data_IF_878286043619
#
_entry.id   IF_878286043619
#
_cell.length_a   1.000
_cell.length_b   1.000
_cell.length_c   1.000
_cell.angle_alpha   90.00
_cell.angle_beta   90.00
_cell.angle_gamma   90.00
#
_symmetry.space_group_name_H-M   'P 1'
#
loop_
_entity.id
_entity.type
_entity.pdbx_description
1 polymer ?
#
# COMPACT_ATOMS: atom_id res chain seq x y z
N UNK A 1 -4.20 -9.96 -13.05
CA UNK A 1 -5.65 -9.75 -14.47
C UNK A 1 -4.73 -11.06 -15.21
N UNK A 2 -5.71 -12.22 -15.67
CA UNK A 2 -5.56 -12.36 -16.25
C UNK A 2 -6.59 -12.29 -17.74
N UNK A 3 -6.43 -11.91 -19.29
CA UNK A 3 -7.26 -11.33 -19.59
C UNK A 3 -7.83 -12.54 -20.76
N UNK A 4 -8.89 -12.69 -20.98
CA UNK A 4 -10.15 -13.72 -21.01
C UNK A 4 -9.67 -13.68 -22.63
N UNK A 5 -9.80 -14.73 -23.56
CA UNK A 5 -10.00 -14.10 -25.09
C UNK A 5 -9.10 -13.48 -25.43
N UNK A 6 -7.52 -13.24 -25.18
CA UNK A 6 -6.20 -13.13 -25.16
C UNK A 6 -5.40 -14.39 -26.12
N UNK A 7 -4.71 -14.26 -27.20
CA UNK A 7 -3.84 -14.98 -27.42
C UNK A 7 -2.31 -14.86 -26.94
N UNK A 8 -1.63 -15.87 -26.00
CA UNK A 8 -0.75 -15.71 -25.27
C UNK A 8 0.25 -16.82 -26.10
N UNK A 9 1.30 -16.22 -26.64
CA UNK A 9 2.70 -17.02 -27.39
C UNK A 9 3.48 -17.31 -26.46
N UNK A 10 3.78 -18.95 -26.04
CA UNK A 10 4.56 -19.36 -25.21
C UNK A 10 5.40 -20.22 -25.97
N UNK A 11 6.75 -19.21 -25.87
CA UNK A 11 7.98 -19.27 -26.17
C UNK A 11 8.97 -20.66 -25.94
N UNK A 12 8.21 -21.67 -26.46
CA UNK A 12 9.14 -23.25 -26.16
C UNK A 12 10.46 -23.65 -27.40
N UNK A 13 10.61 -24.50 -27.91
CA UNK A 13 11.67 -24.80 -28.70
C UNK A 13 10.63 -24.86 -29.93
N UNK A 14 9.09 -24.72 -30.47
CA UNK A 14 8.39 -24.13 -31.23
C UNK A 14 7.44 -23.15 -30.67
N UNK A 15 7.27 -22.08 -31.15
CA UNK A 15 6.40 -20.78 -30.68
C UNK A 15 5.11 -21.17 -30.87
N UNK A 16 4.18 -20.97 -29.96
CA UNK A 16 2.49 -22.15 -29.32
C UNK A 16 1.37 -20.52 -29.30
N UNK A 17 0.47 -20.54 -29.91
CA UNK A 17 -0.93 -19.64 -29.90
C UNK A 17 -1.37 -20.17 -28.84
N UNK A 18 -1.74 -19.55 -27.65
CA UNK A 18 -2.82 -20.19 -26.52
C UNK A 18 -3.95 -19.53 -26.81
N UNK A 19 -5.47 -19.38 -26.97
CA UNK A 19 -6.18 -18.73 -26.67
C UNK A 19 -6.61 -19.06 -25.31
N UNK A 20 -6.73 -17.85 -24.15
CA UNK A 20 -6.95 -17.75 -22.76
C UNK A 20 -8.41 -18.35 -23.33
N UNK A 21 -9.11 -18.94 -22.95
CA UNK A 21 -10.52 -18.97 -23.01
C UNK A 21 -11.27 -19.25 -21.34
N UNK A 22 -10.72 -19.66 -20.31
CA UNK A 22 -11.23 -19.65 -18.78
C UNK A 22 -9.84 -19.69 -17.58
N UNK A 23 -10.24 -19.04 -16.92
CA UNK A 23 -9.80 -18.58 -15.28
C UNK A 23 -10.38 -19.75 -14.28
N UNK A 24 -8.90 -20.78 -14.18
CA UNK A 24 -9.81 -21.61 -13.10
C UNK A 24 -9.11 -20.90 -11.74
N UNK A 25 -9.83 -20.49 -10.66
CA UNK A 25 -9.61 -19.98 -9.28
C UNK A 25 -9.68 -21.22 -8.30
N UNK A 26 -10.23 -22.46 -8.56
CA UNK A 26 -10.17 -23.52 -7.20
C UNK A 26 -8.81 -24.11 -7.23
N UNK A 27 -7.79 -24.44 -8.54
CA UNK A 27 -6.60 -24.26 -8.32
C UNK A 27 -5.80 -23.77 -8.20
N UNK A 28 -4.95 -23.99 -6.68
CA UNK A 28 -3.85 -23.02 -6.26
C UNK A 28 -2.41 -23.67 -6.04
N UNK A 29 -1.40 -23.10 -7.41
CA UNK A 29 -0.26 -23.08 -7.64
C UNK A 29 0.29 -22.40 -6.39
N UNK A 30 1.75 -23.49 -5.57
CA UNK A 30 2.24 -22.75 -4.68
C UNK A 30 3.21 -21.50 -5.25
N UNK A 31 3.38 -20.51 -4.51
CA UNK A 31 4.31 -19.41 -5.14
C UNK A 31 5.76 -19.48 -5.50
N UNK A 32 6.46 -20.73 -4.95
CA UNK A 32 7.59 -21.16 -5.97
C UNK A 32 7.50 -21.30 -7.15
N UNK A 33 6.65 -21.85 -7.55
CA UNK A 33 6.62 -22.65 -9.24
C UNK A 33 5.74 -20.88 -9.99
N UNK A 34 5.17 -20.09 -9.68
CA UNK A 34 4.58 -19.04 -10.61
C UNK A 34 5.17 -17.22 -10.11
N UNK A 35 5.55 -17.92 -8.91
CA UNK A 35 6.03 -16.22 -8.28
C UNK A 35 4.60 -15.32 -8.02
N UNK A 36 3.29 -15.88 -7.71
CA UNK A 36 2.08 -15.26 -8.29
C UNK A 36 1.74 -14.41 -9.68
N UNK A 37 2.58 -15.10 -10.45
CA UNK A 37 2.03 -15.09 -12.07
C UNK A 37 0.92 -16.05 -12.57
N UNK A 38 0.39 -15.08 -13.70
CA UNK A 38 -0.65 -16.31 -14.05
C UNK A 38 -0.20 -17.76 -14.74
N UNK A 39 -0.58 -19.09 -14.44
CA UNK A 39 0.03 -20.03 -14.83
C UNK A 39 -0.72 -20.26 -16.18
N UNK A 40 -0.34 -20.96 -17.54
CA UNK A 40 -1.33 -21.62 -18.42
C UNK A 40 -0.89 -23.24 -18.11
N UNK A 41 -2.27 -23.56 -17.95
CA UNK A 41 -1.90 -25.77 -17.97
C UNK A 41 -2.46 -25.86 -19.37
N UNK A 42 -1.36 -26.58 -19.97
CA UNK A 42 -1.17 -27.39 -21.22
C UNK A 42 -1.45 -28.86 -21.06
N UNK A 43 -2.28 -29.07 -22.26
CA UNK A 43 -1.92 -31.34 -22.32
C UNK A 43 -0.45 -31.62 -21.99
N UNK A 44 -0.07 -32.71 -22.00
CA UNK A 44 0.77 -33.41 -22.10
C UNK A 44 2.06 -33.77 -23.40
N UNK A 45 0.35 -33.70 -24.15
CA UNK A 45 1.44 -33.81 -25.63
C UNK A 45 2.19 -32.41 -26.28
N UNK A 46 1.30 -30.95 -25.33
CA UNK A 46 1.82 -29.93 -25.71
C UNK A 46 2.89 -29.54 -25.38
N UNK A 47 3.18 -30.04 -24.01
CA UNK A 47 3.82 -30.05 -22.93
C UNK A 47 5.71 -30.34 -23.44
N UNK A 48 5.20 -31.75 -24.32
CA UNK A 48 6.79 -31.68 -24.90
C UNK A 48 6.63 -31.42 -26.00
N UNK A 49 5.83 -31.04 -27.24
CA UNK A 49 6.48 -29.95 -27.66
C UNK A 49 6.94 -28.75 -27.54
N UNK A 50 6.49 -27.97 -26.73
CA UNK A 50 7.07 -26.86 -25.81
C UNK A 50 8.62 -26.83 -25.05
N UNK A 51 8.61 -27.92 -24.61
CA UNK A 51 10.17 -27.79 -23.35
C UNK A 51 10.88 -27.71 -24.38
N UNK A 52 11.92 -26.84 -23.03
CA UNK A 52 13.27 -26.34 -24.28
C UNK A 52 14.57 -26.66 -23.65
N UNK A 53 14.04 -27.17 -22.27
CA UNK A 53 15.25 -28.16 -21.53
C UNK A 53 14.99 -28.72 -19.99
N UNK A 54 15.45 -29.55 -20.20
CA UNK A 54 15.08 -30.61 -19.17
C UNK A 54 14.72 -30.67 -17.48
N UNK A 55 14.66 -29.20 -17.40
CA UNK A 55 15.03 -28.76 -15.93
C UNK A 55 13.18 -28.72 -15.62
N UNK A 56 12.72 -30.01 -15.09
CA UNK A 56 11.82 -30.51 -15.01
C UNK A 56 11.41 -30.67 -13.08
N UNK A 57 10.38 -29.62 -12.88
CA UNK A 57 10.21 -29.52 -11.21
C UNK A 57 8.68 -30.22 -11.36
N UNK A 58 8.72 -31.48 -10.28
CA UNK A 58 7.31 -32.23 -10.01
C UNK A 58 7.28 -31.63 -9.30
N UNK A 59 6.01 -31.52 -8.65
CA UNK A 59 4.79 -30.34 -8.17
C UNK A 59 4.03 -32.22 -8.05
N UNK A 60 3.92 -32.64 -6.64
CA UNK A 60 2.30 -33.11 -5.67
C UNK A 60 1.54 -31.91 -5.57
N UNK A 61 0.38 -31.72 -6.08
CA UNK A 61 -0.90 -31.22 -5.15
C UNK A 61 -1.57 -32.37 -4.94
N UNK A 62 -2.43 -32.15 -4.04
CA UNK A 62 -3.96 -32.64 -3.29
C UNK A 62 -5.15 -31.86 -3.70
N UNK A 63 -6.18 -32.50 -4.32
CA UNK A 63 -7.59 -32.24 -4.68
C UNK A 63 -8.34 -32.07 -2.79
N UNK A 64 -8.27 -30.88 -1.97
CA UNK A 64 -8.95 -30.76 -1.02
C UNK A 64 -10.70 -30.20 -1.60
N UNK A 65 -11.30 -30.93 -1.43
CA UNK A 65 -12.75 -30.55 -2.08
C UNK A 65 -13.56 -30.00 -0.36
N UNK A 66 -13.39 -30.05 0.71
CA UNK A 66 -13.59 -29.49 2.02
C UNK A 66 -12.47 -29.30 2.92
N UNK A 67 -12.35 -28.30 3.43
CA UNK A 67 -11.76 -27.24 4.08
C UNK A 67 -10.87 -28.42 5.43
N UNK A 68 -11.97 -29.25 6.21
CA UNK A 68 -11.71 -29.83 7.19
C UNK A 68 -10.84 -31.29 6.85
N UNK A 69 -11.05 -31.55 5.64
CA UNK A 69 -9.91 -32.42 5.33
C UNK A 69 -8.20 -32.10 5.31
N UNK A 70 -8.44 -30.53 5.50
CA UNK A 70 -7.09 -29.70 5.17
C UNK A 70 -5.70 -30.67 6.49
N UNK A 71 -6.09 -30.73 7.41
CA UNK A 71 -5.14 -31.37 8.47
C UNK A 71 -4.81 -32.97 7.83
N UNK A 72 -6.02 -33.46 8.05
CA UNK A 72 -5.96 -34.83 7.48
C UNK A 72 -4.77 -35.05 6.45
N UNK A 73 -5.09 -34.27 4.98
CA UNK A 73 -3.79 -34.00 3.83
C UNK A 73 -2.86 -33.39 3.90
N UNK A 74 -2.55 -32.69 5.13
CA UNK A 74 -1.19 -32.12 5.87
C UNK A 74 -0.53 -33.55 6.73
N UNK A 75 -1.24 -34.47 7.39
CA UNK A 75 -1.00 -35.53 8.05
C UNK A 75 -0.34 -36.30 6.93
N UNK A 76 -1.11 -36.78 5.73
CA UNK A 76 -0.40 -37.76 4.96
C UNK A 76 0.94 -37.40 4.05
N UNK A 77 0.52 -35.75 3.79
CA UNK A 77 1.98 -35.06 3.42
C UNK A 77 3.44 -35.07 4.42
N UNK A 78 2.97 -34.91 5.45
CA UNK A 78 3.90 -35.34 6.33
C UNK A 78 4.80 -36.55 6.40
N UNK A 79 4.09 -37.77 5.80
CA UNK A 79 4.67 -39.29 6.19
C UNK A 79 5.70 -39.48 4.89
N UNK A 80 5.21 -38.69 3.55
CA UNK A 80 6.38 -38.70 2.47
C UNK A 80 7.79 -38.28 2.42
N UNK A 81 7.84 -37.69 3.95
CA UNK A 81 9.66 -37.06 4.63
C UNK A 81 9.59 -35.86 4.77
N UNK A 82 10.44 -35.16 6.17
CA UNK A 82 10.79 -34.28 6.27
C UNK A 82 10.99 -32.79 5.65
N UNK A 83 11.18 -33.07 4.35
CA UNK A 83 11.35 -32.12 3.29
C UNK A 83 10.07 -31.30 2.56
N UNK A 84 9.07 -32.59 3.26
CA UNK A 84 7.39 -32.05 2.57
C UNK A 84 7.22 -30.51 3.12
N UNK A 85 7.30 -29.18 2.33
CA UNK A 85 6.48 -28.38 2.65
C UNK A 85 4.92 -28.49 3.03
N UNK A 86 4.13 -27.94 3.61
CA UNK A 86 2.88 -28.48 4.04
C UNK A 86 2.52 -26.75 3.48
N UNK A 87 1.06 -26.74 3.10
CA UNK A 87 0.36 -25.58 3.17
C UNK A 87 0.59 -24.62 4.44
N UNK A 88 0.55 -25.40 5.45
CA UNK A 88 0.44 -24.05 6.68
C UNK A 88 2.28 -23.73 6.85
N UNK A 89 2.85 -24.82 6.75
CA UNK A 89 4.26 -24.11 6.51
C UNK A 89 5.00 -22.79 5.83
N UNK A 90 4.12 -23.16 4.75
CA UNK A 90 4.16 -21.86 3.41
C UNK A 90 3.27 -21.06 4.12
N UNK A 91 1.83 -20.62 4.71
CA UNK A 91 1.21 -19.88 5.07
C UNK A 91 2.31 -19.41 6.27
N UNK A 92 2.67 -19.88 7.27
CA UNK A 92 3.27 -19.51 8.36
C UNK A 92 4.68 -18.60 8.08
N UNK A 93 5.05 -19.03 6.95
CA UNK A 93 6.40 -18.38 6.15
C UNK A 93 6.03 -16.83 5.59
N UNK A 94 4.54 -16.98 4.71
CA UNK A 94 4.43 -15.66 3.83
C UNK A 94 3.79 -15.16 5.37
N UNK A 95 2.93 -15.36 6.61
CA UNK A 95 2.28 -14.22 7.69
C UNK A 95 3.76 -14.04 8.30
N UNK A 96 4.68 -14.19 8.44
CA UNK A 96 5.55 -13.95 9.18
C UNK A 96 6.05 -12.78 8.28
N UNK A 97 7.09 -13.42 7.24
CA UNK A 97 7.52 -12.03 5.92
C UNK A 97 6.29 -10.97 6.04
N UNK A 98 5.23 -11.42 5.60
CA UNK A 98 4.31 -9.91 5.40
C UNK A 98 4.42 -9.48 6.91
N UNK A 99 4.00 -10.10 7.65
CA UNK A 99 4.39 -8.98 8.98
C UNK A 99 5.26 -8.05 9.41
N UNK A 100 5.94 -8.88 9.23
CA UNK A 100 7.64 -8.44 9.30
C UNK A 100 7.55 -6.83 8.80
N UNK A 101 6.90 -6.91 7.26
CA UNK A 101 7.35 -5.85 6.28
C UNK A 101 6.42 -4.86 6.52
N UNK A 102 5.14 -5.16 6.65
CA UNK A 102 3.98 -4.23 7.22
C UNK A 102 4.51 -3.45 8.41
N UNK A 103 4.83 -3.76 9.30
CA UNK A 103 5.58 -3.62 10.70
C UNK A 103 6.39 -2.56 10.18
N UNK A 104 7.29 -3.08 10.12
CA UNK A 104 8.67 -1.89 9.13
C UNK A 104 8.06 -0.85 8.85
N UNK A 105 7.14 -1.32 7.09
CA UNK A 105 6.60 0.32 6.61
C UNK A 105 5.65 0.66 7.30
N UNK A 106 4.93 0.25 8.11
CA UNK A 106 3.72 1.11 8.92
C UNK A 106 4.32 2.17 9.87
N UNK A 107 5.34 1.61 10.65
CA UNK A 107 5.67 2.62 11.66
C UNK A 107 6.95 3.29 11.32
N UNK A 108 7.58 3.04 9.87
CA UNK A 108 8.28 3.87 9.72
C UNK A 108 7.65 4.85 8.91
N UNK A 109 6.46 4.81 8.23
CA UNK A 109 5.73 5.28 7.35
C UNK A 109 5.42 6.52 8.24
N UNK A 110 4.82 5.99 9.69
CA UNK A 110 4.35 6.59 11.03
C UNK A 110 5.15 7.90 11.50
N UNK A 111 6.28 7.28 11.49
CA UNK A 111 7.60 7.96 12.17
C UNK A 111 7.74 9.37 10.99
N UNK A 112 7.84 8.80 9.63
CA UNK A 112 8.12 10.14 8.95
C UNK A 112 6.75 11.07 8.81
N UNK A 113 5.93 10.99 8.86
CA UNK A 113 4.51 11.37 8.91
C UNK A 113 4.61 12.31 10.53
N UNK A 114 4.81 11.68 11.64
CA UNK A 114 5.30 12.48 12.48
C UNK A 114 5.93 13.58 12.80
N UNK A 115 7.24 13.34 12.03
CA UNK A 115 7.91 13.95 11.92
C UNK A 115 7.74 15.28 10.80
N UNK A 116 7.01 15.36 9.75
CA UNK A 116 6.75 16.06 8.89
C UNK A 116 6.41 16.97 9.68
N UNK A 117 4.80 16.49 10.36
CA UNK A 117 4.40 17.19 11.02
C UNK A 117 4.67 18.43 11.94
N UNK A 118 5.64 17.49 12.97
CA UNK A 118 6.40 18.51 13.91
C UNK A 118 7.14 19.36 13.05
N UNK A 119 7.91 19.17 11.79
CA UNK A 119 8.32 20.07 11.12
C UNK A 119 7.91 21.49 10.98
N UNK A 120 6.67 21.60 10.06
CA UNK A 120 5.25 22.41 9.95
C UNK A 120 5.32 23.23 11.08
N UNK A 121 4.63 22.30 11.89
CA UNK A 121 4.63 22.95 13.45
C UNK A 121 5.30 23.94 13.75
N UNK A 122 6.56 23.18 14.12
CA UNK A 122 7.81 24.44 14.99
C UNK A 122 8.07 25.58 13.83
N UNK A 123 8.26 25.25 12.67
CA UNK A 123 8.23 26.46 11.25
C UNK A 123 6.97 27.64 11.51
N UNK A 124 5.85 27.11 11.51
CA UNK A 124 4.57 27.85 11.82
C UNK A 124 4.53 28.87 13.34
N UNK A 125 4.93 28.12 14.45
CA UNK A 125 5.08 28.22 16.09
C UNK A 125 6.11 29.69 15.59
N UNK A 126 6.96 29.61 15.12
CA UNK A 126 8.68 30.36 14.55
C UNK A 126 8.22 31.52 14.13
N UNK A 127 7.06 31.45 12.79
CA UNK A 127 7.16 32.65 11.85
C UNK A 127 5.96 33.57 12.54
N UNK A 128 4.85 32.56 13.38
CA UNK A 128 4.12 33.52 14.29
C UNK A 128 4.66 34.24 15.28
N UNK A 129 5.58 33.50 15.91
CA UNK A 129 6.61 34.77 17.13
C UNK A 129 6.77 36.06 16.62
N UNK A 130 7.89 35.88 14.99
CA UNK A 130 8.51 36.83 14.25
C UNK A 130 7.35 37.85 14.00
N UNK A 131 5.83 37.60 13.90
CA UNK A 131 4.73 38.05 13.64
C UNK A 131 3.89 38.80 14.04
N UNK A 132 4.77 38.48 15.34
CA UNK A 132 3.49 39.20 16.63
C UNK A 132 3.69 40.79 16.58
N UNK A 133 4.87 41.63 16.53
CA UNK A 133 4.93 42.64 16.08
C UNK A 133 4.01 43.35 15.35
N UNK A 134 3.97 42.84 14.30
CA UNK A 134 3.12 43.25 13.07
C UNK A 134 1.46 42.95 13.08
N UNK A 135 0.73 41.90 14.05
CA UNK A 135 0.09 41.83 14.83
C UNK A 135 -0.47 43.06 16.06
N UNK A 136 0.60 43.40 16.67
CA UNK A 136 0.36 44.77 17.39
C UNK A 136 0.03 46.09 16.89
N UNK A 137 0.59 46.11 15.48
CA UNK A 137 0.85 47.35 14.66
C UNK A 137 -0.85 47.28 13.94
N UNK A 138 -1.14 45.98 13.49
CA UNK A 138 -2.50 46.09 13.04
C UNK A 138 -3.96 46.02 13.42
N UNK A 139 -3.51 45.59 14.87
CA UNK A 139 -4.26 46.17 16.39
C UNK A 139 -4.54 47.83 16.79
N UNK A 140 -3.17 48.32 16.70
CA UNK A 140 -3.25 49.76 16.05
C UNK A 140 -3.85 50.47 15.69
N UNK A 141 -4.00 50.37 14.17
CA UNK A 141 -4.29 51.07 13.01
C UNK A 141 -6.03 50.01 13.03
N UNK A 142 -6.33 49.52 14.07
CA UNK A 142 -7.63 49.11 13.71
C UNK A 142 -8.22 47.76 13.38
N UNK A 143 -7.15 46.74 12.99
CA UNK A 143 -7.93 45.41 13.20
C UNK A 143 -8.34 44.85 14.63
N UNK A 144 -9.45 43.92 14.06
CA UNK A 144 -10.02 43.36 14.89
C UNK A 144 -9.64 41.91 15.49
N UNK A 145 -9.65 41.53 16.29
CA UNK A 145 -9.14 39.82 16.95
C UNK A 145 -9.62 39.04 15.55
N UNK A 146 -10.83 39.16 15.30
CA UNK A 146 -11.63 38.56 13.93
C UNK A 146 -10.94 38.74 13.08
N UNK A 147 -10.20 39.30 12.64
CA UNK A 147 -9.71 40.11 11.52
C UNK A 147 -8.71 39.20 10.97
N UNK A 148 -7.96 39.05 11.98
CA UNK A 148 -6.38 38.68 12.24
C UNK A 148 -6.44 37.11 12.33
N UNK A 149 -7.52 36.32 13.01
CA UNK A 149 -7.79 35.41 13.01
C UNK A 149 -8.40 34.95 11.86
N UNK A 150 -9.01 35.16 10.56
CA UNK A 150 -8.99 34.80 9.52
C UNK A 150 -7.86 34.84 8.58
N UNK A 151 -7.21 35.97 8.53
CA UNK A 151 -5.91 35.79 7.89
C UNK A 151 -4.92 34.71 8.63
N UNK A 152 -4.81 34.33 9.80
CA UNK A 152 -3.97 33.45 10.44
C UNK A 152 -4.99 31.83 9.88
N UNK A 153 -6.17 31.64 9.82
CA UNK A 153 -6.27 30.64 9.64
C UNK A 153 -6.14 30.30 8.25
N UNK A 154 -6.34 31.28 7.22
CA UNK A 154 -5.49 31.07 5.51
C UNK A 154 -4.44 31.10 5.76
N UNK A 155 -3.32 31.70 6.25
CA UNK A 155 -2.30 31.25 6.01
C UNK A 155 -1.72 29.79 6.95
N UNK A 156 -2.15 29.04 8.09
CA UNK A 156 -2.21 27.46 8.43
C UNK A 156 -2.52 26.95 7.18
N UNK A 157 -3.95 27.01 6.50
CA UNK A 157 -4.44 26.27 6.06
C UNK A 157 -3.68 26.19 4.53
N UNK A 158 -3.11 27.34 3.95
CA UNK A 158 -2.09 27.01 2.93
C UNK A 158 -0.76 26.47 3.09
N UNK A 159 -0.34 26.95 4.60
CA UNK A 159 1.09 26.09 4.68
C UNK A 159 0.89 24.57 4.71
N UNK A 160 -0.28 24.26 5.58
CA UNK A 160 -0.63 22.36 6.03
C UNK A 160 -1.32 21.96 4.86
N UNK A 161 -2.59 22.35 3.93
CA UNK A 161 -2.89 22.33 2.63
C UNK A 161 -2.16 21.90 1.50
N UNK A 162 -1.23 22.86 0.81
CA UNK A 162 -0.61 22.75 -0.24
C UNK A 162 0.90 21.18 0.22
N UNK A 163 1.08 20.92 1.53
CA UNK A 163 1.81 20.14 1.14
C UNK A 163 0.84 18.38 1.30
N UNK A 164 -0.15 18.36 2.11
CA UNK A 164 -1.02 17.85 1.88
C UNK A 164 -1.53 16.84 0.97
N UNK A 165 -2.36 18.36 -0.10
CA UNK A 165 -2.56 18.13 -1.72
C UNK A 165 -1.72 17.63 -2.42
N UNK A 166 -0.46 17.88 -2.56
CA UNK A 166 0.86 17.04 -3.12
C UNK A 166 1.06 15.79 -2.54
N UNK A 167 1.07 15.43 -1.95
CA UNK A 167 1.28 14.35 -0.74
C UNK A 167 -0.03 13.19 -1.69
N UNK A 168 -1.26 13.56 -1.19
CA UNK A 168 -2.49 12.97 -1.45
C UNK A 168 -2.14 12.74 -3.09
N UNK A 169 -2.24 13.53 -3.85
CA UNK A 169 -1.92 13.62 -5.65
C UNK A 169 -0.35 12.64 -6.17
N UNK A 170 0.52 12.57 -5.38
CA UNK A 170 1.74 11.72 -5.28
C UNK A 170 1.13 10.20 -4.93
N UNK A 171 0.84 9.66 -3.76
CA UNK A 171 -0.06 8.71 -3.73
C UNK A 171 -1.02 8.12 -4.02
N UNK A 172 -1.69 8.53 -4.90
CA UNK A 172 -3.05 8.31 -5.54
C UNK A 172 -2.31 8.18 -7.67
N UNK A 173 -1.19 8.66 -8.06
CA UNK A 173 -0.01 8.48 -9.04
C UNK A 173 0.62 7.41 -8.46
N UNK A 174 1.03 7.46 -7.48
CA UNK A 174 1.72 5.53 -7.14
C UNK A 174 0.79 4.42 -7.26
N UNK A 175 -0.34 4.79 -6.67
CA UNK A 175 -1.09 3.66 -6.46
C UNK A 175 -1.55 2.91 -7.74
N UNK A 176 -2.10 4.23 -8.88
CA UNK A 176 -2.39 3.80 -10.18
C UNK A 176 -1.47 3.36 -10.79
N UNK A 177 0.27 3.77 -10.51
CA UNK A 177 1.09 2.76 -11.86
C UNK A 177 1.09 1.63 -10.68
N UNK A 178 1.47 1.29 -9.44
CA UNK A 178 1.42 0.09 -8.98
C UNK A 178 0.20 -1.40 -9.16
N UNK A 179 -0.98 -0.48 -9.34
CA UNK A 179 -1.97 -1.58 -9.40
C UNK A 179 -1.76 -1.79 -10.59
N UNK A 180 -1.39 -0.67 -12.01
CA UNK A 180 -1.58 -1.05 -13.73
C UNK A 180 -0.12 -2.15 -13.69
N UNK A 181 0.60 -2.57 -12.85
CA UNK A 181 1.86 -3.21 -12.90
C UNK A 181 1.52 -4.79 -12.11
N UNK A 182 0.73 -4.57 -11.52
CA UNK A 182 -0.13 -5.99 -10.26
C UNK A 182 -1.33 -6.87 -11.18
N UNK A 183 -1.90 -5.75 -11.90
CA UNK A 183 -3.03 -6.24 -12.54
C UNK A 183 -3.83 -6.63 -11.50
N UNK A 184 -4.02 -6.15 -10.21
CA UNK A 184 -5.20 -6.25 -9.04
C UNK A 184 -5.65 -4.73 -9.08
N UNK A 185 -7.12 -4.95 -8.52
CA UNK A 185 -7.13 -3.51 -8.37
C UNK A 185 -8.33 -3.53 -7.22
N UNK A 186 -7.83 -2.83 -6.35
CA UNK A 186 -7.99 -2.48 -4.79
C UNK A 186 -7.85 -0.98 -4.66
N UNK A 187 -8.56 0.06 -4.79
CA UNK A 187 -8.49 1.38 -3.48
C UNK A 187 -8.00 1.33 -2.40
N UNK A 188 -9.02 0.38 -2.10
CA UNK A 188 -9.69 0.44 -0.19
C UNK A 188 -8.30 0.33 0.72
N UNK A 189 -7.16 -0.28 0.34
CA UNK A 189 -5.69 0.11 1.61
C UNK A 189 -5.26 1.63 1.73
N UNK A 190 -5.46 1.93 -0.20
CA UNK A 190 -5.15 3.65 -0.49
C UNK A 190 -5.69 4.45 0.23
N UNK A 191 -6.98 4.16 -0.17
CA UNK A 191 -8.04 5.45 1.00
C UNK A 191 -7.89 5.28 2.06
N UNK A 192 -7.95 3.80 3.02
CA UNK A 192 -7.65 3.89 4.29
C UNK A 192 -6.79 4.55 4.93
N UNK A 193 -5.13 4.63 4.12
CA UNK A 193 -3.92 5.44 4.16
C UNK A 193 -4.38 6.90 4.37
N UNK A 194 -4.81 7.43 2.81
CA UNK A 194 -4.81 8.97 2.74
C UNK A 194 -5.90 9.48 3.87
N UNK A 195 -6.83 9.07 4.06
CA UNK A 195 -7.70 8.94 5.23
C UNK A 195 -6.74 9.35 6.79
N UNK A 196 -6.11 8.29 7.34
CA UNK A 196 -5.34 8.41 8.47
C UNK A 196 -4.64 9.49 7.93
N UNK A 197 -3.59 9.47 7.36
CA UNK A 197 -2.98 10.96 7.24
C UNK A 197 -3.16 12.20 7.02
N UNK A 198 -4.23 12.13 6.38
CA UNK A 198 -5.15 13.45 6.61
C UNK A 198 -5.90 14.06 7.98
N UNK A 199 -6.38 13.13 8.73
CA UNK A 199 -6.49 12.78 10.37
C UNK A 199 -5.50 13.60 11.16
N UNK A 200 -3.82 12.81 11.04
CA UNK A 200 -3.12 13.04 11.58
C UNK A 200 -2.29 14.70 11.36
N UNK A 201 -2.14 15.06 9.66
CA UNK A 201 -2.11 16.49 9.35
C UNK A 201 -2.88 17.41 9.59
N UNK A 202 -4.59 17.35 9.84
CA UNK A 202 -5.53 17.81 10.33
C UNK A 202 -5.06 18.21 11.87
N UNK A 203 -4.96 17.63 12.82
CA UNK A 203 -4.20 17.29 13.93
C UNK A 203 -2.76 18.78 14.23
N UNK A 204 -2.45 18.11 13.49
CA UNK A 204 -0.93 18.84 13.54
C UNK A 204 -1.20 20.51 13.09
N UNK A 205 -2.24 20.87 12.39
CA UNK A 205 -2.90 22.01 11.85
C UNK A 205 -3.73 22.72 12.85
N UNK A 206 -4.34 22.05 13.47
CA UNK A 206 -5.55 22.47 14.74
C UNK A 206 -4.59 23.17 16.01
N UNK A 207 -3.15 21.91 16.11
CA UNK A 207 -2.40 22.39 17.14
C UNK A 207 -2.12 23.62 16.88
N UNK A 208 -1.38 23.58 15.85
CA UNK A 208 -0.60 25.01 15.14
C UNK A 208 -1.28 26.18 15.65
N UNK A 209 -2.72 25.96 14.96
CA UNK A 209 -3.49 27.16 14.89
C UNK A 209 -3.97 27.53 16.48
N UNK A 210 -4.47 26.42 17.30
CA UNK A 210 -4.74 27.05 18.76
C UNK A 210 -2.99 27.59 19.54
N UNK A 211 -1.98 27.15 18.95
CA UNK A 211 -0.77 27.87 19.58
C UNK A 211 -0.68 29.41 18.89
N UNK A 212 -0.82 29.39 17.76
CA UNK A 212 -1.02 30.60 17.42
C UNK A 212 -1.94 31.75 17.19
N UNK A 213 -3.07 31.46 17.66
CA UNK A 213 -4.00 32.05 18.41
C UNK A 213 -4.16 32.62 19.95
N UNK A 214 -3.53 31.95 20.41
CA UNK A 214 -3.11 31.96 22.15
C UNK A 214 -1.99 33.01 22.08
N UNK A 215 -1.03 32.70 21.12
CA UNK A 215 0.07 34.28 21.39
C UNK A 215 -0.28 35.10 20.93
N UNK A 216 -1.32 35.15 19.86
CA UNK A 216 -1.72 36.81 19.44
C UNK A 216 -2.76 37.28 20.62
N UNK A 217 -3.68 36.61 21.39
CA UNK A 217 -4.71 36.78 21.71
C UNK A 217 -3.62 37.38 23.27
N UNK A 218 -2.93 36.78 23.99
CA UNK A 218 -1.46 37.16 24.68
C UNK A 218 -1.06 38.63 24.37
N UNK A 219 -0.96 38.94 22.91
CA UNK A 219 0.32 39.81 23.02
C UNK A 219 -0.29 41.23 22.40
N UNK A 220 -1.81 41.68 21.96
CA UNK A 220 -2.47 42.73 22.05
C UNK A 220 -3.33 42.74 22.92
#
# INVERSE_FOLDING_TARGET
NIHLNKDLVVKGTKNETFRVTQEDKGKVYPLNLSFNSPVVEVSPEKYQQLKTQNNVHTFYGYDIKQTSQKEKAQAIAKQFGDKVITYDDMKKEVDATNGILIFVTSFLGLAFLVAAGCIIYIKQMDETEDELSNFRILKRIGFTHTDMLKGLLLKITFNFGLPLLIAILHAVFAAIAFMKLMGNISFMPVIIVIIVYTLIYIVFALIAFVHSNKLIKKTI
#
